data_IF_415377447623
#
_entry.id   IF_415377447623
#
_cell.length_a   1.000
_cell.length_b   1.000
_cell.length_c   1.000
_cell.angle_alpha   90.00
_cell.angle_beta   90.00
_cell.angle_gamma   90.00
#
_symmetry.space_group_name_H-M   'P 1'
#
loop_
_entity.id
_entity.type
_entity.pdbx_description
1 polymer ?
#
# COMPACT_ATOMS: atom_id res chain seq x y z
N UNK A 1 18.25 9.49 2.11
CA UNK A 1 17.33 8.90 2.79
C UNK A 1 16.18 8.85 2.40
N UNK A 2 15.07 7.78 1.67
CA UNK A 2 13.94 8.48 1.48
C UNK A 2 13.02 8.97 2.64
N UNK A 3 12.59 10.23 2.83
CA UNK A 3 11.61 10.27 3.95
C UNK A 3 10.15 9.40 3.45
N UNK A 4 9.35 9.72 4.19
CA UNK A 4 7.93 9.71 4.31
C UNK A 4 7.34 10.32 2.60
N UNK A 5 6.37 9.99 1.96
CA UNK A 5 5.59 10.72 1.37
C UNK A 5 5.26 11.84 1.98
N UNK A 6 4.95 13.14 1.19
CA UNK A 6 3.95 14.37 2.45
C UNK A 6 2.81 13.86 2.51
N UNK A 7 2.39 14.47 3.38
CA UNK A 7 1.04 13.88 3.99
C UNK A 7 0.51 13.84 3.33
N UNK A 8 -0.62 14.78 2.50
CA UNK A 8 -1.55 15.09 1.86
C UNK A 8 -1.76 13.41 0.56
N UNK A 9 -0.45 13.28 0.11
CA UNK A 9 0.13 12.04 -1.00
C UNK A 9 -0.39 10.78 0.02
N UNK A 10 0.53 10.34 1.04
CA UNK A 10 -0.20 9.52 1.91
C UNK A 10 -0.96 9.26 2.28
N UNK A 11 -2.04 10.39 2.37
CA UNK A 11 -3.59 10.51 2.47
C UNK A 11 -4.20 9.54 1.49
N UNK A 12 -3.89 10.98 0.73
CA UNK A 12 -4.71 10.18 -0.66
C UNK A 12 -4.79 9.06 -1.17
N UNK A 13 -3.44 8.19 -1.98
CA UNK A 13 -3.17 7.07 -2.05
C UNK A 13 -3.88 6.09 -0.94
N UNK A 14 -3.59 6.14 0.12
CA UNK A 14 -4.28 5.39 1.69
C UNK A 14 -5.92 4.86 1.46
N UNK A 15 -5.99 6.34 0.86
CA UNK A 15 -7.93 6.43 0.74
C UNK A 15 -7.64 5.74 -0.66
N UNK A 16 -7.33 5.67 -1.57
CA UNK A 16 -7.66 5.03 -3.02
C UNK A 16 -6.79 3.28 -2.65
N UNK A 17 -6.24 2.74 -1.62
CA UNK A 17 -5.62 1.58 -1.36
C UNK A 17 -7.12 0.78 -0.52
N UNK A 18 -7.47 1.68 0.37
CA UNK A 18 -8.79 1.25 1.21
C UNK A 18 -9.90 1.19 -0.20
N UNK A 19 -9.87 1.93 -0.48
CA UNK A 19 -11.16 1.48 -1.68
C UNK A 19 -11.32 0.44 -2.66
N UNK A 20 -10.03 0.04 -3.11
CA UNK A 20 -9.70 -0.49 -3.93
C UNK A 20 -9.64 -2.08 -3.44
N UNK A 21 -8.50 -2.33 -2.21
CA UNK A 21 -8.23 -3.88 -1.90
C UNK A 21 -8.71 -3.73 -0.27
N UNK A 22 -9.33 -3.02 0.07
CA UNK A 22 -10.87 -3.53 1.02
C UNK A 22 -11.76 -4.38 0.75
N UNK A 23 -11.96 -5.30 0.74
CA UNK A 23 -12.95 -6.31 0.04
C UNK A 23 -13.27 -6.95 0.78
N UNK A 24 -14.46 -8.09 0.97
CA UNK A 24 -14.66 -9.20 2.45
C UNK A 24 -14.12 -9.81 2.26
N UNK A 25 -12.99 -10.61 1.23
CA UNK A 25 -11.99 -11.57 1.26
C UNK A 25 -10.88 -12.04 1.77
N UNK A 26 -10.25 -10.64 1.58
CA UNK A 26 -8.99 -10.02 1.97
C UNK A 26 -8.54 -8.60 2.16
N UNK A 27 -8.40 -7.87 3.50
CA UNK A 27 -8.12 -6.57 3.90
C UNK A 27 -7.28 -6.50 3.80
N UNK A 28 -6.76 -5.94 3.43
CA UNK A 28 -5.61 -4.25 3.64
C UNK A 28 -6.19 -3.75 5.01
N UNK A 29 -5.58 -3.77 5.63
CA UNK A 29 -5.98 -3.16 7.12
C UNK A 29 -5.32 -1.22 7.41
N UNK A 30 -5.50 -0.60 7.79
CA UNK A 30 -5.01 1.08 7.55
C UNK A 30 -3.61 1.29 6.95
N UNK A 31 -3.07 0.33 8.21
CA UNK A 31 -1.48 0.47 7.98
C UNK A 31 -0.89 -0.17 6.88
N UNK A 32 -1.84 -1.03 6.65
CA UNK A 32 -1.06 -1.89 4.97
C UNK A 32 -1.80 -1.04 4.06
N UNK A 33 -3.27 0.39 4.08
CA UNK A 33 -3.29 1.10 3.29
C UNK A 33 -2.28 1.91 3.07
N UNK A 34 -1.39 2.53 3.90
CA UNK A 34 -0.20 3.39 4.31
C UNK A 34 1.10 2.95 3.49
N UNK A 35 1.31 1.58 4.00
CA UNK A 35 2.35 0.69 3.40
C UNK A 35 2.46 0.45 1.91
N UNK A 36 1.36 0.56 0.96
CA UNK A 36 1.14 0.64 0.07
C UNK A 36 0.83 1.93 -0.20
N UNK A 37 0.66 2.70 0.26
CA UNK A 37 0.73 4.36 -0.41
C UNK A 37 2.17 4.89 -0.67
N UNK A 38 2.75 4.33 0.85
CA UNK A 38 4.72 4.26 0.37
C UNK A 38 5.15 4.10 -0.86
N UNK A 39 5.21 2.66 -1.20
CA UNK A 39 5.41 2.07 -2.38
C UNK A 39 5.09 2.34 -3.56
N UNK A 40 3.49 2.68 -3.52
CA UNK A 40 3.04 3.17 -4.79
C UNK A 40 3.84 4.70 -5.18
N UNK A 41 3.68 5.65 -4.22
CA UNK A 41 4.22 7.23 -4.28
C UNK A 41 5.59 7.02 -5.00
N UNK A 42 6.73 6.36 -4.37
CA UNK A 42 7.88 5.81 -4.79
C UNK A 42 8.38 4.57 -6.28
N UNK A 43 6.81 4.79 -6.59
CA UNK A 43 6.77 3.45 -7.80
C UNK A 43 8.15 2.18 -7.25
N UNK A 44 8.39 1.90 -6.02
CA UNK A 44 8.66 0.65 -5.20
C UNK A 44 8.04 -0.34 -5.62
N UNK A 45 8.64 -2.06 -5.42
CA UNK A 45 8.09 -3.05 -5.33
C UNK A 45 7.24 -2.70 -3.59
N UNK A 46 6.61 -3.44 -3.12
CA UNK A 46 6.22 -3.73 -1.94
C UNK A 46 7.04 -4.92 -1.09
N UNK A 47 7.93 -4.46 -0.02
CA UNK A 47 8.75 -5.14 1.16
C UNK A 47 7.43 -6.07 1.84
N UNK A 48 7.40 -7.10 1.89
CA UNK A 48 6.38 -8.06 2.63
C UNK A 48 6.18 -8.97 2.62
N UNK A 49 5.66 -10.00 3.36
CA UNK A 49 5.88 -11.44 3.53
C UNK A 49 4.25 -11.77 3.93
N UNK A 50 3.63 -10.92 3.73
CA UNK A 50 2.19 -10.82 4.07
C UNK A 50 1.53 -11.50 2.80
N UNK A 51 1.01 -12.53 2.48
CA UNK A 51 -0.09 -12.85 0.98
C UNK A 51 -1.03 -11.45 0.73
N UNK A 52 -1.58 -10.81 1.27
CA UNK A 52 -3.13 -9.99 1.22
C UNK A 52 -2.11 -9.03 -0.14
N UNK A 53 -0.81 -8.59 0.41
CA UNK A 53 -0.39 -7.65 -1.01
C UNK A 53 -0.36 -8.45 -2.16
N UNK A 54 -0.12 -9.21 -2.61
CA UNK A 54 0.30 -9.99 -3.57
C UNK A 54 -1.34 -9.70 -4.62
N UNK A 55 -2.48 -9.22 -3.77
CA UNK A 55 -3.60 -9.46 -4.39
C UNK A 55 -3.48 -7.60 -5.10
N UNK A 56 -2.58 -7.06 -4.44
CA UNK A 56 -2.61 -5.29 -5.09
C UNK A 56 -1.68 -5.62 -6.63
N UNK A 57 -2.14 -3.88 -6.99
CA UNK A 57 -1.21 -4.01 -8.17
C UNK A 57 0.29 -3.81 -8.33
N UNK A 58 0.88 -3.77 -7.05
CA UNK A 58 2.16 -3.32 -6.76
C UNK A 58 3.01 -4.98 -7.09
N UNK A 59 3.93 -5.10 -7.38
CA UNK A 59 5.25 -6.44 -7.38
C UNK A 59 5.15 -6.36 -5.82
N UNK A 60 5.63 -7.36 -5.06
CA UNK A 60 5.35 -7.76 -3.81
C UNK A 60 7.17 -8.77 -3.81
N UNK A 61 7.87 -8.32 -3.01
CA UNK A 61 9.34 -8.71 -2.55
C UNK A 61 9.37 -8.91 -0.98
N UNK A 62 9.59 -10.12 -0.67
CA UNK A 62 9.52 -11.17 0.65
C UNK A 62 11.13 -11.68 1.18
#
# INVERSE_FOLDING_TARGET
>A
LRELPPAPEAASLSIEAASRFRSNAMRLNMADCFHYACAHYYAVPMLSTADEFRLTDLETVS
#
